data_IF_443997445605
#
_entry.id   IF_443997445605
#
_cell.length_a   1.000
_cell.length_b   1.000
_cell.length_c   1.000
_cell.angle_alpha   90.00
_cell.angle_beta   90.00
_cell.angle_gamma   90.00
#
_symmetry.space_group_name_H-M   'P 1'
#
loop_
_entity.id
_entity.type
_entity.pdbx_description
1 polymer ?
#
# COMPACT_ATOMS: atom_id res chain seq x y z
N UNK A 1 6.21 -17.35 1.26
CA UNK A 1 6.60 -17.99 0.41
C UNK A 1 6.74 -16.48 -0.05
N UNK A 2 8.18 -16.26 -1.26
CA UNK A 2 8.68 -15.82 -1.87
C UNK A 2 7.55 -14.88 -2.84
N UNK A 3 7.21 -13.61 -3.17
CA UNK A 3 6.60 -13.14 -4.11
C UNK A 3 7.22 -11.98 -5.09
N UNK A 4 7.25 -12.61 -6.45
CA UNK A 4 8.10 -11.69 -7.73
C UNK A 4 7.22 -10.59 -7.55
N UNK A 5 7.51 -9.19 -8.03
CA UNK A 5 7.01 -7.83 -7.96
C UNK A 5 7.94 -6.92 -9.09
N UNK A 6 7.20 -6.13 -9.81
CA UNK A 6 7.75 -4.68 -9.78
C UNK A 6 7.14 -3.44 -9.06
N UNK A 7 8.16 -2.58 -8.81
CA UNK A 7 7.78 -1.41 -8.23
C UNK A 7 8.59 -0.57 -8.70
N UNK A 8 7.10 0.57 -8.82
CA UNK A 8 7.70 2.05 -8.52
C UNK A 8 7.57 2.39 -7.45
N UNK A 9 8.69 2.87 -6.75
CA UNK A 9 8.29 3.77 -5.24
C UNK A 9 8.13 5.33 -5.99
N UNK A 10 7.79 6.17 -5.18
CA UNK A 10 7.51 7.52 -5.14
C UNK A 10 7.07 8.19 -3.18
N UNK A 11 7.83 9.09 -3.61
CA UNK A 11 8.07 9.72 -2.18
C UNK A 11 6.96 11.23 -2.49
N UNK A 12 6.03 11.51 -1.64
CA UNK A 12 5.67 12.55 -1.56
C UNK A 12 5.78 13.08 0.00
N UNK A 13 6.34 14.02 0.52
CA UNK A 13 6.44 14.44 1.96
C UNK A 13 7.52 13.25 2.25
N UNK A 14 6.98 12.61 3.43
CA UNK A 14 7.62 11.54 4.27
C UNK A 14 6.36 9.98 3.93
N UNK A 15 5.30 10.20 2.73
CA UNK A 15 4.87 9.02 2.49
C UNK A 15 5.67 8.79 1.42
N UNK A 16 5.94 7.02 1.69
CA UNK A 16 6.35 6.03 0.34
C UNK A 16 5.03 5.66 -0.52
N UNK A 17 4.98 5.96 -1.36
CA UNK A 17 4.13 5.32 -1.89
C UNK A 17 4.23 4.37 -3.44
N UNK A 18 4.03 3.05 -3.35
CA UNK A 18 4.14 1.57 -3.63
C UNK A 18 3.50 1.72 -4.58
N UNK A 19 3.20 1.76 -5.86
CA UNK A 19 3.00 0.98 -6.86
C UNK A 19 3.50 0.17 -7.44
N UNK A 20 3.00 -1.32 -7.02
CA UNK A 20 3.14 -2.68 -7.13
C UNK A 20 2.56 -3.46 -8.57
N UNK A 21 3.44 -4.26 -9.12
CA UNK A 21 2.36 -4.89 -10.35
C UNK A 21 2.92 -6.50 -9.45
N UNK A 22 1.97 -7.47 -9.32
CA UNK A 22 2.21 -8.54 -8.76
C UNK A 22 1.44 -9.60 -10.08
N UNK A 23 2.27 -10.51 -10.52
CA UNK A 23 1.90 -11.47 -11.62
C UNK A 23 1.18 -12.45 -11.02
N UNK A 24 -0.57 -12.65 -11.41
CA UNK A 24 -1.12 -13.16 -11.06
C UNK A 24 -2.49 -12.66 -9.83
N UNK A 25 -1.97 -11.62 -9.26
CA UNK A 25 -3.01 -10.68 -8.72
C UNK A 25 -3.14 -9.04 -8.94
N UNK A 26 -2.93 -8.29 -9.61
CA UNK A 26 -2.44 -7.39 -10.62
C UNK A 26 -1.97 -6.19 -9.83
N UNK A 27 -2.60 -4.96 -9.74
CA UNK A 27 -1.58 -4.01 -9.66
C UNK A 27 -2.30 -3.31 -8.42
N UNK A 28 -1.47 -2.89 -7.37
CA UNK A 28 -1.46 -2.26 -6.11
C UNK A 28 -0.85 -1.13 -6.34
N UNK A 29 -1.49 -0.02 -5.27
CA UNK A 29 -0.70 1.02 -3.83
C UNK A 29 -0.91 0.43 -2.86
N UNK A 30 0.06 0.79 -2.02
CA UNK A 30 0.30 0.83 -0.69
C UNK A 30 1.04 2.30 -0.38
N UNK A 31 0.39 2.83 1.12
CA UNK A 31 0.85 4.17 1.39
C UNK A 31 1.74 3.76 2.70
N UNK A 32 2.85 4.31 2.90
CA UNK A 32 3.66 4.33 4.07
C UNK A 32 3.71 5.53 4.72
N UNK A 33 3.68 6.25 5.90
CA UNK A 33 3.85 7.02 6.28
C UNK A 33 5.28 6.66 7.11
N UNK A 34 6.31 7.53 6.81
CA UNK A 34 7.31 7.23 7.58
C UNK A 34 7.73 8.02 8.55
N UNK A 35 7.59 7.44 9.92
CA UNK A 35 7.23 8.45 11.41
C UNK A 35 8.54 7.86 11.93
N UNK A 36 9.18 8.95 12.28
CA UNK A 36 10.68 9.42 13.16
C UNK A 36 10.57 9.91 14.54
N UNK A 37 11.56 8.95 15.73
CA UNK A 37 10.92 9.50 17.58
C UNK A 37 10.48 11.41 17.28
N UNK A 38 9.23 11.41 17.45
CA UNK A 38 9.05 12.63 18.14
C UNK A 38 7.54 13.26 17.14
N UNK A 39 7.63 12.01 15.97
CA UNK A 39 6.64 12.46 14.68
C UNK A 39 5.17 12.87 15.82
N UNK A 40 4.70 13.40 15.03
CA UNK A 40 2.96 13.82 15.34
C UNK A 40 2.16 13.00 14.50
N UNK A 41 1.66 11.67 15.03
CA UNK A 41 1.19 10.93 14.14
C UNK A 41 -0.54 11.54 13.90
N UNK A 42 -0.84 12.10 14.17
CA UNK A 42 -2.08 13.16 13.48
C UNK A 42 -1.83 13.47 12.33
N UNK A 43 -1.31 14.24 12.41
CA UNK A 43 -0.20 14.96 10.86
C UNK A 43 -0.02 13.92 9.91
N UNK A 44 0.20 12.83 10.41
CA UNK A 44 0.57 11.44 9.64
C UNK A 44 -0.58 10.95 8.99
N UNK A 45 -1.72 10.58 9.98
CA UNK A 45 -3.00 10.22 9.33
C UNK A 45 -3.68 10.98 8.16
N UNK A 46 -3.34 12.31 8.70
CA UNK A 46 -3.89 13.56 7.63
C UNK A 46 -3.13 13.21 6.55
N UNK A 47 -2.05 12.89 6.05
CA UNK A 47 -1.55 12.70 4.63
C UNK A 47 -1.86 11.68 4.23
N UNK A 48 -1.80 10.39 5.21
CA UNK A 48 -2.40 9.63 4.67
C UNK A 48 -4.07 9.61 3.24
N UNK A 49 -4.79 10.02 4.76
CA UNK A 49 -6.33 10.51 4.25
C UNK A 49 -6.25 11.09 3.11
N UNK A 50 -5.30 12.01 3.00
CA UNK A 50 -5.43 13.38 1.87
C UNK A 50 -4.88 12.33 0.60
N UNK A 51 -4.15 11.39 0.61
CA UNK A 51 -3.76 10.63 -0.24
C UNK A 51 -4.78 10.05 -0.91
N UNK A 52 -5.46 9.19 0.33
CA UNK A 52 -6.47 7.92 -0.09
C UNK A 52 -8.13 9.01 -1.08
N UNK A 53 -7.92 10.09 -0.57
CA UNK A 53 -9.20 10.82 -1.14
C UNK A 53 -8.58 11.44 -2.75
N UNK A 54 -7.25 11.63 -2.68
CA UNK A 54 -6.89 12.15 -3.78
C UNK A 54 -6.77 10.37 -5.36
N UNK A 55 -6.99 9.87 -5.01
CA UNK A 55 -6.68 8.70 -5.40
C UNK A 55 -8.12 7.54 -5.29
N UNK A 56 -8.66 8.26 -4.34
CA UNK A 56 -10.30 7.37 -4.97
C UNK A 56 -10.16 5.92 -3.85
N UNK A 57 -8.90 5.74 -2.89
CA UNK A 57 -9.07 4.67 -1.90
C UNK A 57 -9.94 4.30 -0.83
N UNK A 58 -11.01 4.15 -1.30
CA UNK A 58 -12.21 3.13 -0.47
C UNK A 58 -11.49 2.30 0.06
N UNK A 59 -12.46 2.47 1.21
CA UNK A 59 -12.17 1.44 2.10
C UNK A 59 -12.76 -0.15 1.70
N UNK A 60 -13.49 -0.26 1.04
CA UNK A 60 -14.11 -1.77 0.22
C UNK A 60 -13.05 -2.44 -0.55
N UNK A 61 -11.49 -1.62 -0.87
CA UNK A 61 -10.90 -1.68 -1.92
C UNK A 61 -9.36 -1.94 -0.74
N UNK A 62 -9.30 -1.68 0.19
CA UNK A 62 -8.19 -1.96 0.90
C UNK A 62 -8.86 -3.57 1.52
N UNK A 63 -6.99 -4.56 0.64
CA UNK A 63 -6.57 -5.78 1.02
C UNK A 63 -6.13 -5.68 2.48
N UNK A 64 -6.26 -6.60 3.81
CA UNK A 64 -5.78 -6.53 5.03
C UNK A 64 -4.75 -7.63 4.74
N UNK A 65 -4.58 -7.99 4.02
CA UNK A 65 -3.55 -9.29 4.16
C UNK A 65 -2.28 -8.83 2.86
N UNK A 66 -1.15 -9.67 2.74
CA UNK A 66 -0.18 -9.38 2.18
C UNK A 66 -0.06 -10.21 0.92
N UNK A 67 0.51 -9.93 -0.05
CA UNK A 67 0.49 -10.78 -1.85
C UNK A 67 0.88 -12.44 -1.42
N UNK A 68 1.35 -12.75 -0.24
CA UNK A 68 1.87 -14.27 -0.51
C UNK A 68 0.51 -14.57 -0.32
N UNK A 69 -0.33 -14.22 0.87
CA UNK A 69 -1.23 -14.99 1.24
C UNK A 69 -2.67 -14.98 0.22
N UNK A 70 -2.37 -13.66 -0.40
CA UNK A 70 -3.63 -13.62 -1.37
C UNK A 70 -3.42 -14.44 -2.50
N UNK A 71 -1.89 -14.84 -3.40
CA UNK A 71 -1.74 -15.91 -3.95
C UNK A 71 -1.98 -16.84 -3.58
N UNK A 72 -1.56 -17.43 -2.59
CA UNK A 72 -2.22 -18.75 -1.71
C UNK A 72 -3.42 -18.71 -2.04
N UNK A 73 -4.71 -18.24 -1.64
CA UNK A 73 -6.04 -17.80 -1.61
C UNK A 73 -6.29 -18.62 -3.08
N UNK A 74 -5.57 -17.77 -4.13
CA UNK A 74 -6.01 -17.78 -5.79
C UNK A 74 -5.63 -18.82 -5.61
N UNK A 75 -4.57 -19.69 -5.79
CA UNK A 75 -4.14 -21.31 -5.88
C UNK A 75 -5.22 -22.49 -5.73
N UNK A 76 -5.57 -21.57 -4.18
CA UNK A 76 -6.63 -23.04 -3.38
C UNK A 76 -8.26 -22.86 -4.34
N UNK A 77 -8.21 -22.07 -5.31
CA UNK A 77 -9.51 -21.67 -5.48
C UNK A 77 -9.84 -21.81 -6.97
#
# INVERSE_FOLDING_TARGET
MAVEKSRRLLLWQNVRIHLDEVPGLGNFIELEAVVGPGSDLNSEYEKITELRDALDLTDERILATGYSDELLRREAS
#
